data_IF_540598508089
#
_entry.id   IF_540598508089
#
_cell.length_a   1.000
_cell.length_b   1.000
_cell.length_c   1.000
_cell.angle_alpha   90.00
_cell.angle_beta   90.00
_cell.angle_gamma   90.00
#
_symmetry.space_group_name_H-M   'P 1'
#
loop_
_entity.id
_entity.type
_entity.pdbx_description
1 polymer ?
#
# COMPACT_ATOMS: atom_id res chain seq x y z
N UNK A 1 6.50 -42.09 15.99
CA UNK A 1 7.29 -42.39 14.45
C UNK A 1 7.75 -40.90 14.45
N UNK A 2 9.15 -41.04 14.36
CA UNK A 2 10.01 -39.98 13.79
C UNK A 2 10.03 -39.85 12.71
N UNK A 3 9.79 -38.61 12.28
CA UNK A 3 9.82 -37.74 10.87
C UNK A 3 11.26 -36.64 11.08
N UNK A 4 11.82 -37.53 10.18
CA UNK A 4 13.16 -36.34 10.15
C UNK A 4 13.06 -35.62 8.47
N UNK A 5 13.42 -34.30 9.25
CA UNK A 5 13.40 -32.67 8.56
C UNK A 5 14.86 -32.87 7.57
N UNK A 6 14.54 -32.74 6.17
CA UNK A 6 15.93 -32.68 5.13
C UNK A 6 15.78 -31.66 5.31
N UNK A 7 16.75 -30.21 5.91
CA UNK A 7 16.82 -29.24 5.10
C UNK A 7 18.10 -29.30 3.84
N UNK A 8 17.76 -28.77 2.91
CA UNK A 8 18.65 -28.68 1.71
C UNK A 8 19.37 -27.03 1.65
N UNK A 9 20.80 -26.75 2.17
CA UNK A 9 21.39 -25.78 2.21
C UNK A 9 22.04 -25.91 0.64
N UNK A 10 21.38 -24.72 -0.16
CA UNK A 10 22.14 -24.59 -1.55
C UNK A 10 23.31 -23.07 -1.22
N UNK A 11 24.47 -23.58 -1.55
CA UNK A 11 25.18 -22.28 -1.32
C UNK A 11 25.91 -21.51 -3.05
N UNK A 12 24.93 -20.89 -3.30
CA UNK A 12 25.64 -20.01 -4.93
C UNK A 12 26.17 -19.22 -4.36
N UNK A 13 28.24 -18.90 -4.86
CA UNK A 13 28.91 -18.56 -4.72
C UNK A 13 28.95 -17.98 -6.04
N UNK A 14 28.51 -16.52 -5.83
CA UNK A 14 29.03 -15.27 -7.57
C UNK A 14 30.03 -14.52 -6.85
N UNK A 15 30.77 -14.30 -7.76
CA UNK A 15 32.13 -13.53 -8.05
C UNK A 15 31.85 -12.14 -8.04
N UNK A 16 32.10 -11.09 -7.18
CA UNK A 16 31.82 -9.78 -7.73
C UNK A 16 33.29 -9.50 -8.20
N UNK A 17 32.90 -8.74 -9.37
CA UNK A 17 33.72 -8.22 -10.58
C UNK A 17 33.08 -6.35 -10.22
N UNK A 18 34.12 -5.61 -9.29
CA UNK A 18 33.65 -4.20 -9.25
C UNK A 18 33.97 -3.32 -10.27
N UNK A 19 33.24 -2.66 -10.59
CA UNK A 19 33.35 -1.37 -11.88
C UNK A 19 33.09 0.04 -11.33
N UNK A 20 34.22 0.47 -11.10
CA UNK A 20 34.04 2.27 -10.71
C UNK A 20 33.77 2.82 -11.70
N UNK A 21 32.50 3.85 -11.72
CA UNK A 21 32.60 4.96 -12.27
C UNK A 21 31.67 6.46 -11.91
N UNK A 22 32.21 6.95 -10.92
CA UNK A 22 32.00 7.98 -10.67
C UNK A 22 31.89 9.28 -11.89
N UNK A 23 30.68 9.25 -12.30
CA UNK A 23 30.42 10.74 -13.00
C UNK A 23 29.62 11.91 -12.38
N UNK A 24 30.12 13.12 -11.69
CA UNK A 24 29.73 14.32 -11.39
C UNK A 24 28.89 15.03 -12.58
N UNK A 25 27.62 15.27 -11.93
CA UNK A 25 26.16 15.72 -12.91
C UNK A 25 26.87 17.59 -13.03
N UNK A 26 27.32 17.88 -14.16
CA UNK A 26 27.50 19.61 -14.21
C UNK A 26 26.31 20.35 -14.35
N UNK A 27 25.95 21.37 -13.68
CA UNK A 27 24.36 22.24 -13.55
C UNK A 27 24.86 22.99 -15.11
N UNK A 28 23.73 22.66 -16.00
CA UNK A 28 23.21 23.74 -17.10
C UNK A 28 23.05 24.97 -17.09
N UNK A 29 23.10 26.14 -16.68
CA UNK A 29 21.90 26.90 -16.64
C UNK A 29 21.02 26.97 -18.25
N UNK A 30 19.86 27.60 -18.03
CA UNK A 30 19.53 27.92 -19.31
C UNK A 30 19.39 29.25 -19.83
N UNK A 31 19.74 29.14 -21.08
CA UNK A 31 19.99 30.12 -22.08
C UNK A 31 18.58 30.88 -22.65
N UNK A 32 18.50 31.81 -22.68
CA UNK A 32 17.39 32.82 -23.01
C UNK A 32 17.24 33.03 -24.55
N UNK A 33 16.04 32.57 -24.88
CA UNK A 33 16.08 32.43 -26.17
C UNK A 33 15.45 33.77 -27.07
N UNK A 34 15.58 34.47 -27.81
CA UNK A 34 15.11 35.76 -28.46
C UNK A 34 13.81 35.17 -28.66
N UNK A 35 12.55 36.33 -28.70
CA UNK A 35 11.21 35.99 -29.74
C UNK A 35 11.59 36.80 -30.61
N UNK A 36 11.19 36.40 -31.88
CA UNK A 36 11.19 36.60 -33.39
C UNK A 36 9.00 36.97 -33.75
N UNK A 37 8.90 38.53 -33.61
CA UNK A 37 7.81 38.58 -34.10
C UNK A 37 7.55 38.05 -35.70
N UNK A 38 6.41 37.14 -35.65
CA UNK A 38 5.89 36.56 -36.98
C UNK A 38 4.39 37.39 -37.42
N UNK A 39 4.92 38.53 -38.12
CA UNK A 39 3.53 39.31 -39.11
C UNK A 39 2.12 38.12 -39.01
N UNK A 40 1.04 38.77 -38.78
CA UNK A 40 0.04 38.52 -38.64
C UNK A 40 -0.48 38.65 -40.13
N UNK A 41 -1.42 37.31 -40.92
CA UNK A 41 -2.02 37.19 -42.15
C UNK A 41 -2.99 36.44 -41.83
N UNK A 42 -4.14 37.62 -41.50
CA UNK A 42 -5.42 37.15 -41.68
C UNK A 42 -6.33 36.43 -42.53
N UNK A 43 -6.41 34.96 -42.48
CA UNK A 43 -6.95 34.23 -43.46
C UNK A 43 -8.57 34.05 -42.71
N UNK A 44 -9.86 34.44 -42.97
CA UNK A 44 -10.99 33.86 -43.00
C UNK A 44 -11.21 32.48 -42.03
N UNK A 45 -11.65 32.68 -41.11
CA UNK A 45 -11.62 30.59 -40.42
C UNK A 45 -12.87 30.15 -41.13
N UNK A 46 -13.35 29.52 -42.61
CA UNK A 46 -14.28 28.90 -42.69
C UNK A 46 -14.77 28.03 -41.49
N UNK A 47 -16.12 28.27 -41.37
CA UNK A 47 -16.91 27.36 -39.65
C UNK A 47 -17.38 26.25 -40.64
N UNK A 48 -16.77 25.41 -40.44
CA UNK A 48 -16.62 23.66 -40.59
C UNK A 48 -17.44 23.34 -38.30
N UNK A 49 -19.21 23.29 -38.60
CA UNK A 49 -19.40 22.95 -37.70
C UNK A 49 -19.43 21.19 -37.98
N UNK A 50 -18.08 21.17 -37.31
CA UNK A 50 -18.21 19.86 -36.52
C UNK A 50 -18.96 19.55 -35.75
N UNK A 51 -20.08 18.47 -35.80
CA UNK A 51 -20.84 18.42 -34.54
C UNK A 51 -20.25 17.48 -33.36
N UNK A 52 -19.65 17.99 -32.43
CA UNK A 52 -19.15 17.48 -31.12
C UNK A 52 -20.40 17.13 -30.45
N UNK A 53 -20.55 15.97 -30.64
CA UNK A 53 -21.75 14.94 -30.27
C UNK A 53 -21.11 15.79 -28.61
N UNK A 54 -22.54 16.07 -27.41
CA UNK A 54 -22.23 16.37 -26.32
C UNK A 54 -21.44 15.14 -25.70
N UNK A 55 -20.65 15.40 -24.94
CA UNK A 55 -19.90 13.84 -23.92
C UNK A 55 -21.00 14.01 -22.67
N UNK A 56 -21.46 12.79 -22.78
CA UNK A 56 -22.57 12.52 -21.46
C UNK A 56 -21.99 11.73 -20.34
N UNK A 57 -21.43 12.93 -19.30
CA UNK A 57 -21.20 12.81 -18.17
C UNK A 57 -21.81 11.55 -16.80
N UNK A 58 -23.04 11.84 -17.32
CA UNK A 58 -23.90 10.44 -16.47
C UNK A 58 -23.54 9.20 -16.80
N UNK A 59 -23.28 9.06 -18.15
CA UNK A 59 -22.94 7.63 -18.43
C UNK A 59 -21.66 6.93 -17.59
N UNK A 60 -20.53 7.20 -17.02
CA UNK A 60 -19.53 7.20 -16.03
C UNK A 60 -20.29 6.33 -15.13
N UNK A 61 -21.37 6.64 -14.62
CA UNK A 61 -21.92 6.16 -13.27
C UNK A 61 -22.27 4.71 -13.66
N UNK A 62 -23.13 4.92 -14.73
CA UNK A 62 -23.73 3.77 -15.77
C UNK A 62 -22.56 2.45 -15.92
N UNK A 63 -21.58 3.51 -17.01
CA UNK A 63 -20.42 1.73 -17.06
C UNK A 63 -19.54 1.60 -15.77
N UNK A 64 -19.45 2.27 -14.81
CA UNK A 64 -18.31 1.89 -13.62
C UNK A 64 -19.54 0.74 -13.27
N UNK A 65 -20.75 0.96 -13.15
CA UNK A 65 -21.74 -0.03 -12.09
C UNK A 65 -21.78 -1.34 -12.74
N UNK A 66 -21.18 -1.61 -14.22
CA UNK A 66 -21.80 -2.63 -14.56
C UNK A 66 -20.17 -3.43 -15.37
N UNK A 67 -19.39 -3.07 -15.23
CA UNK A 67 -17.83 -3.27 -14.79
C UNK A 67 -17.81 -4.74 -14.14
N UNK A 68 -17.55 -5.59 -14.75
CA UNK A 68 -17.29 -7.43 -13.87
C UNK A 68 -16.21 -7.75 -14.13
N UNK A 69 -16.12 -8.80 -14.01
CA UNK A 69 -15.10 -10.16 -14.27
C UNK A 69 -15.01 -10.70 -15.61
N UNK A 70 -15.95 -10.23 -16.44
CA UNK A 70 -16.42 -10.12 -17.92
C UNK A 70 -16.29 -9.25 -18.63
N UNK A 71 -16.02 -8.00 -18.18
CA UNK A 71 -15.95 -6.98 -18.76
C UNK A 71 -14.53 -6.90 -19.62
N UNK A 72 -14.45 -5.74 -20.61
CA UNK A 72 -13.17 -6.13 -20.96
C UNK A 72 -11.96 -4.90 -20.92
N UNK A 73 -10.82 -4.52 -21.20
CA UNK A 73 -9.91 -3.38 -19.91
C UNK A 73 -10.43 -2.24 -21.38
N UNK A 74 -10.55 -2.45 -22.43
CA UNK A 74 -11.02 -1.25 -23.16
C UNK A 74 -11.89 -0.32 -22.95
N UNK A 75 -12.80 -0.77 -21.58
CA UNK A 75 -14.36 -0.56 -20.80
C UNK A 75 -13.99 0.96 -19.95
N UNK A 76 -12.77 0.25 -19.59
CA UNK A 76 -11.95 1.21 -18.64
C UNK A 76 -11.78 2.43 -19.19
N UNK A 77 -10.78 1.72 -20.82
CA UNK A 77 -10.05 3.24 -21.37
C UNK A 77 -11.28 4.39 -21.87
N UNK A 78 -12.67 3.63 -22.17
CA UNK A 78 -13.56 4.22 -22.22
C UNK A 78 -14.01 5.38 -21.14
N UNK A 79 -14.33 4.51 -20.03
CA UNK A 79 -14.46 5.56 -18.71
C UNK A 79 -13.21 6.33 -18.51
N UNK A 80 -11.95 6.42 -18.84
CA UNK A 80 -10.92 7.47 -18.32
C UNK A 80 -10.83 8.03 -19.20
N UNK A 81 -11.63 8.29 -20.71
CA UNK A 81 -11.38 9.14 -21.72
C UNK A 81 -12.73 9.98 -21.03
N UNK A 82 -13.92 9.61 -20.55
CA UNK A 82 -15.35 10.31 -19.85
C UNK A 82 -14.53 10.99 -18.91
N UNK A 83 -13.78 10.55 -17.81
CA UNK A 83 -13.42 10.88 -16.20
C UNK A 83 -12.57 12.25 -16.40
N UNK A 84 -11.49 11.71 -17.58
CA UNK A 84 -10.79 13.00 -17.96
C UNK A 84 -11.21 14.50 -18.31
N UNK A 85 -12.35 14.29 -19.30
CA UNK A 85 -13.34 15.26 -19.67
C UNK A 85 -14.34 16.14 -18.38
N UNK A 86 -14.61 15.18 -17.68
CA UNK A 86 -16.14 15.34 -16.70
C UNK A 86 -15.46 15.69 -15.73
N UNK A 87 -14.85 14.97 -14.91
CA UNK A 87 -14.07 15.38 -13.77
C UNK A 87 -13.59 17.06 -13.53
N UNK A 88 -12.74 18.16 -14.54
CA UNK A 88 -13.24 19.34 -13.91
C UNK A 88 -14.58 20.24 -13.77
N UNK A 89 -15.36 19.15 -14.04
CA UNK A 89 -17.13 19.85 -14.85
C UNK A 89 -17.83 19.48 -13.54
N UNK A 90 -17.93 18.53 -12.70
CA UNK A 90 -18.55 18.57 -11.71
C UNK A 90 -18.32 18.65 -10.34
N UNK A 91 -18.93 18.45 -9.00
CA UNK A 91 -18.94 18.57 -8.02
C UNK A 91 -18.03 17.88 -6.94
N UNK A 92 -17.46 18.43 -5.90
CA UNK A 92 -16.50 17.06 -5.61
C UNK A 92 -16.94 16.03 -5.00
N UNK A 93 -18.51 16.11 -4.69
CA UNK A 93 -18.90 15.12 -3.55
C UNK A 93 -19.44 13.78 -5.25
N UNK A 94 -19.49 14.23 -6.43
CA UNK A 94 -19.22 13.24 -7.65
C UNK A 94 -18.09 12.58 -8.05
N UNK A 95 -16.95 13.84 -7.80
CA UNK A 95 -15.70 13.49 -8.02
C UNK A 95 -15.23 12.20 -6.95
N UNK A 96 -15.79 12.21 -5.81
CA UNK A 96 -15.21 11.25 -4.83
C UNK A 96 -16.17 10.13 -5.14
N UNK A 97 -17.54 10.04 -5.71
CA UNK A 97 -17.93 9.01 -5.50
C UNK A 97 -17.36 8.45 -6.92
N UNK A 98 -17.01 9.18 -8.13
CA UNK A 98 -16.64 8.38 -9.68
C UNK A 98 -15.63 7.34 -8.72
N UNK A 99 -14.54 8.14 -8.13
CA UNK A 99 -13.54 7.54 -7.86
C UNK A 99 -13.40 6.28 -6.81
N UNK A 100 -14.42 6.58 -5.82
CA UNK A 100 -15.21 5.05 -5.35
C UNK A 100 -15.43 3.84 -6.39
N UNK A 101 -16.76 4.52 -7.01
CA UNK A 101 -17.10 3.49 -8.30
C UNK A 101 -16.01 2.86 -8.91
N UNK A 102 -15.24 3.82 -9.24
CA UNK A 102 -13.74 3.16 -10.39
C UNK A 102 -13.06 2.19 -9.81
N UNK A 103 -12.76 2.05 -8.13
CA UNK A 103 -11.73 1.48 -7.44
C UNK A 103 -13.11 0.23 -7.57
N UNK A 104 -14.13 -0.11 -6.61
CA UNK A 104 -15.20 -0.87 -7.06
C UNK A 104 -15.26 -1.85 -8.15
N UNK A 105 -14.70 -0.97 -9.34
CA UNK A 105 -15.16 -1.11 -10.98
C UNK A 105 -13.29 -2.98 -11.17
N UNK A 106 -12.54 -2.45 -10.78
CA UNK A 106 -11.47 -2.66 -10.57
C UNK A 106 -11.50 -4.12 -9.81
N UNK A 107 -11.86 -3.67 -8.49
CA UNK A 107 -12.38 -4.96 -7.69
C UNK A 107 -12.91 -6.01 -8.62
N UNK A 108 -14.21 -5.92 -9.26
CA UNK A 108 -14.99 -6.85 -9.72
C UNK A 108 -14.83 -7.07 -10.87
N UNK A 109 -13.90 -6.31 -11.77
CA UNK A 109 -13.04 -6.43 -13.09
C UNK A 109 -11.81 -8.17 -12.63
N UNK A 110 -11.44 -7.91 -11.76
CA UNK A 110 -10.11 -8.34 -11.23
C UNK A 110 -10.75 -9.76 -10.18
N UNK A 111 -12.17 -10.13 -9.83
CA UNK A 111 -12.53 -11.21 -9.03
C UNK A 111 -12.73 -12.09 -9.33
N UNK A 112 -11.89 -12.49 -10.58
CA UNK A 112 -11.93 -13.80 -11.07
C UNK A 112 -10.62 -14.83 -10.68
N UNK A 113 -9.78 -13.88 -9.91
CA UNK A 113 -8.70 -13.97 -9.44
C UNK A 113 -8.57 -14.69 -7.92
N UNK A 114 -10.16 -14.33 -7.32
CA UNK A 114 -10.44 -14.44 -6.17
C UNK A 114 -11.29 -15.39 -5.83
N UNK A 115 -11.00 -16.64 -4.88
CA UNK A 115 -11.39 -17.67 -4.61
C UNK A 115 -12.12 -18.35 -5.32
N UNK A 116 -13.33 -19.06 -5.32
CA UNK A 116 -13.47 -20.72 -6.03
C UNK A 116 -13.43 -20.61 -7.44
N UNK A 117 -13.77 -19.10 -8.36
CA UNK A 117 -13.50 -19.11 -9.57
C UNK A 117 -12.91 -18.68 -10.16
N UNK A 118 -11.69 -19.71 -10.04
CA UNK A 118 -10.14 -19.38 -10.75
C UNK A 118 -10.83 -19.72 -12.39
N UNK A 119 -10.21 -18.84 -13.06
CA UNK A 119 -10.57 -19.12 -14.91
C UNK A 119 -9.44 -19.89 -15.09
N UNK A 120 -8.48 -19.99 -14.78
CA UNK A 120 -6.98 -20.88 -15.14
C UNK A 120 -7.51 -22.59 -14.60
N UNK A 121 -6.92 -22.92 -14.96
CA UNK A 121 -6.25 -24.46 -14.65
C UNK A 121 -5.07 -24.64 -14.00
N UNK A 122 -4.99 -25.61 -13.34
CA UNK A 122 -3.12 -25.56 -12.35
C UNK A 122 -2.33 -25.14 -13.32
N UNK A 123 -2.06 -25.79 -14.83
CA UNK A 123 -0.81 -25.58 -15.89
C UNK A 123 -1.34 -24.29 -16.21
N UNK A 124 -1.86 -23.77 -16.75
CA UNK A 124 -2.05 -22.08 -17.30
C UNK A 124 -2.10 -20.96 -15.87
N UNK A 125 -2.22 -21.91 -14.54
CA UNK A 125 -2.07 -20.75 -13.16
C UNK A 125 -0.52 -20.53 -13.28
N UNK A 126 0.24 -21.63 -12.66
CA UNK A 126 1.64 -21.72 -12.70
C UNK A 126 2.25 -20.96 -14.05
N UNK A 127 1.79 -21.56 -15.35
CA UNK A 127 2.62 -20.31 -16.40
C UNK A 127 2.12 -19.08 -16.10
N UNK A 128 1.24 -18.80 -16.03
CA UNK A 128 0.83 -17.28 -15.64
C UNK A 128 1.70 -16.89 -14.53
N UNK A 129 1.81 -17.44 -13.45
CA UNK A 129 2.54 -17.04 -12.17
C UNK A 129 4.48 -17.02 -12.63
N UNK A 130 4.65 -17.92 -13.30
CA UNK A 130 6.02 -17.57 -14.04
C UNK A 130 6.11 -16.46 -14.53
N UNK A 131 5.29 -16.01 -16.00
CA UNK A 131 5.81 -15.02 -16.54
C UNK A 131 5.34 -13.38 -15.22
N UNK A 132 4.84 -13.82 -14.84
CA UNK A 132 4.35 -12.65 -13.46
C UNK A 132 5.94 -12.25 -12.60
N UNK A 133 6.61 -13.76 -12.63
CA UNK A 133 7.57 -13.56 -11.58
C UNK A 133 8.66 -13.17 -12.56
N UNK A 134 8.72 -13.21 -13.99
CA UNK A 134 9.98 -12.47 -14.36
C UNK A 134 9.68 -11.33 -14.94
N UNK A 135 8.10 -10.67 -14.96
CA UNK A 135 8.08 -9.15 -15.18
C UNK A 135 8.60 -8.94 -13.78
N UNK A 136 8.12 -8.99 -12.59
CA UNK A 136 8.42 -8.58 -11.29
C UNK A 136 9.63 -8.29 -10.73
N UNK A 137 10.37 -9.35 -10.74
CA UNK A 137 11.96 -9.47 -10.45
C UNK A 137 13.15 -8.70 -11.53
N UNK A 138 12.86 -9.64 -13.34
CA UNK A 138 13.52 -9.42 -13.90
C UNK A 138 12.87 -8.36 -15.27
N UNK A 139 12.16 -7.62 -14.84
CA UNK A 139 11.22 -6.67 -15.96
C UNK A 139 11.57 -7.38 -17.24
N UNK A 140 11.35 -8.66 -17.17
CA UNK A 140 11.21 -9.42 -18.38
C UNK A 140 9.81 -9.85 -18.93
N UNK A 141 9.46 -9.50 -20.16
CA UNK A 141 8.33 -9.74 -20.97
C UNK A 141 8.88 -10.47 -22.06
N UNK A 142 9.13 -11.57 -21.82
CA UNK A 142 9.18 -12.91 -23.06
C UNK A 142 7.95 -13.15 -23.68
N UNK A 143 7.60 -12.30 -24.81
CA UNK A 143 6.40 -12.51 -25.94
C UNK A 143 6.26 -13.89 -26.31
N UNK A 144 7.21 -15.04 -25.99
CA UNK A 144 6.91 -16.37 -26.77
C UNK A 144 6.36 -17.09 -25.51
N UNK A 145 6.09 -17.01 -24.12
CA UNK A 145 5.87 -17.58 -23.45
C UNK A 145 4.79 -16.72 -22.89
N UNK A 146 4.23 -15.69 -23.15
CA UNK A 146 2.64 -14.60 -23.37
C UNK A 146 2.26 -15.67 -23.92
N UNK A 147 2.53 -15.40 -25.34
CA UNK A 147 1.86 -16.03 -26.28
C UNK A 147 1.15 -17.50 -26.03
N UNK A 148 1.84 -18.00 -25.21
CA UNK A 148 1.30 -19.37 -24.99
C UNK A 148 0.20 -19.31 -23.70
N UNK A 149 -0.09 -18.29 -22.95
CA UNK A 149 -1.02 -17.89 -21.53
C UNK A 149 -2.21 -18.09 -22.55
N UNK A 150 -3.20 -18.03 -21.74
CA UNK A 150 -4.53 -17.84 -22.12
C UNK A 150 -5.22 -16.34 -22.28
N UNK A 151 -6.04 -16.44 -23.75
CA UNK A 151 -5.81 -14.84 -24.22
C UNK A 151 -6.57 -13.55 -23.06
N UNK A 152 -7.19 -13.98 -21.86
CA UNK A 152 -7.33 -13.06 -20.63
C UNK A 152 -5.97 -12.73 -20.50
N UNK A 153 -5.39 -13.70 -20.16
CA UNK A 153 -3.92 -13.49 -19.17
C UNK A 153 -3.14 -12.34 -20.24
N UNK A 154 -2.96 -13.06 -21.28
CA UNK A 154 -2.09 -11.76 -22.24
C UNK A 154 -3.17 -10.93 -22.14
N UNK A 155 -4.04 -10.59 -22.09
CA UNK A 155 -4.59 -9.84 -21.99
C UNK A 155 -3.90 -8.57 -20.76
N UNK A 156 -4.30 -9.66 -19.73
CA UNK A 156 -4.01 -8.30 -18.51
C UNK A 156 -2.29 -8.07 -18.13
N UNK A 157 -1.32 -8.93 -18.60
CA UNK A 157 -0.40 -8.82 -18.56
C UNK A 157 0.34 -7.45 -19.99
N UNK A 158 -0.41 -7.94 -21.06
CA UNK A 158 -0.91 -6.46 -22.05
C UNK A 158 -0.78 -5.24 -21.16
N UNK A 159 -1.78 -4.86 -20.16
CA UNK A 159 -2.38 -4.03 -19.36
C UNK A 159 -1.14 -3.51 -18.68
N UNK A 160 -0.52 -4.09 -17.91
CA UNK A 160 0.85 -4.36 -17.11
C UNK A 160 2.26 -3.13 -18.10
N UNK A 161 2.28 -4.15 -19.18
CA UNK A 161 2.99 -3.31 -20.01
C UNK A 161 2.27 -1.94 -20.31
N UNK A 162 1.30 -1.63 -20.30
CA UNK A 162 0.78 -0.36 -20.55
C UNK A 162 0.66 0.70 -19.05
N UNK A 163 1.00 0.23 -17.95
CA UNK A 163 0.80 0.59 -16.63
C UNK A 163 -0.51 1.09 -16.24
N UNK A 164 -1.20 -0.04 -16.73
CA UNK A 164 -2.90 0.30 -16.13
C UNK A 164 -3.20 -0.80 -14.72
N UNK A 165 -2.05 -1.90 -14.68
CA UNK A 165 -2.12 -3.00 -14.39
C UNK A 165 -1.35 -2.58 -13.48
N UNK A 166 -1.02 -3.50 -12.28
CA UNK A 166 0.30 -3.72 -11.42
C UNK A 166 -0.01 -5.10 -11.14
N UNK A 167 1.58 -5.80 -11.30
CA UNK A 167 1.24 -7.45 -10.63
C UNK A 167 2.28 -6.90 -9.21
N UNK A 168 1.06 -7.45 -8.29
CA UNK A 168 1.27 -7.06 -6.69
C UNK A 168 2.15 -8.68 -6.22
N UNK A 169 3.30 -8.80 -5.69
CA UNK A 169 3.86 -10.09 -4.81
C UNK A 169 3.17 -9.66 -3.59
N UNK A 170 2.43 -11.52 -3.51
CA UNK A 170 1.99 -11.80 -1.85
C UNK A 170 3.20 -12.28 -1.33
N UNK A 171 4.39 -12.69 -1.78
CA UNK A 171 5.86 -13.30 -1.24
C UNK A 171 5.15 -14.88 -1.59
N UNK A 172 6.28 -15.99 -1.34
CA UNK A 172 6.40 -17.53 -1.01
C UNK A 172 5.57 -18.05 -2.59
N UNK A 173 6.23 -16.96 -3.80
CA UNK A 173 6.18 -17.12 -5.08
C UNK A 173 4.86 -17.00 -5.75
N UNK A 174 3.84 -15.95 -5.07
CA UNK A 174 2.52 -15.69 -5.54
C UNK A 174 2.41 -14.49 -5.77
N UNK A 175 1.61 -14.39 -7.06
CA UNK A 175 1.39 -13.13 -7.35
C UNK A 175 -0.43 -12.39 -8.09
N UNK A 176 -0.42 -11.69 -7.91
CA UNK A 176 -2.15 -11.09 -8.33
C UNK A 176 -1.90 -9.98 -9.40
N UNK A 177 -2.85 -9.53 -9.88
CA UNK A 177 -3.01 -8.17 -10.89
C UNK A 177 -3.78 -7.39 -9.78
N UNK A 178 -3.27 -5.96 -9.69
CA UNK A 178 -3.90 -4.75 -8.74
C UNK A 178 -3.99 -4.06 -9.81
N UNK A 179 -4.81 -2.84 -9.90
CA UNK A 179 -5.18 -1.48 -10.46
C UNK A 179 -3.67 -0.73 -10.32
N UNK A 180 -3.49 -0.30 -10.95
CA UNK A 180 -2.03 0.69 -11.17
C UNK A 180 -2.82 2.06 -10.23
N UNK A 181 -2.27 2.14 -8.83
CA UNK A 181 -2.86 3.46 -7.37
C UNK A 181 -1.91 4.77 -7.88
N UNK A 182 -0.77 4.64 -8.86
CA UNK A 182 -0.37 6.09 -9.15
C UNK A 182 -0.75 6.43 -10.54
N UNK A 183 -1.39 5.28 -10.97
CA UNK A 183 -2.36 5.77 -12.26
C UNK A 183 -4.06 6.38 -11.74
N UNK A 184 -4.25 5.81 -11.05
CA UNK A 184 -5.49 6.11 -10.17
C UNK A 184 -5.59 7.99 -9.55
N UNK A 185 -4.12 7.82 -8.88
CA UNK A 185 -3.66 9.23 -7.62
C UNK A 185 -4.08 10.14 -9.47
N UNK A 186 -3.26 10.27 -10.24
CA UNK A 186 -2.62 10.95 -11.38
C UNK A 186 -4.17 11.40 -12.26
N UNK A 187 -5.48 10.43 -12.42
CA UNK A 187 -6.20 10.33 -12.47
C UNK A 187 -7.09 11.70 -12.35
N UNK A 188 -7.45 10.90 -10.31
CA UNK A 188 -8.08 11.89 -9.61
C UNK A 188 -7.63 13.13 -9.08
N UNK A 189 -6.41 13.12 -8.83
CA UNK A 189 -6.38 13.92 -7.39
C UNK A 189 -6.16 15.45 -7.69
N UNK A 190 -5.69 15.63 -9.63
CA UNK A 190 -5.70 17.03 -9.77
C UNK A 190 -7.28 17.95 -10.05
N UNK A 191 -8.29 17.16 -9.29
CA UNK A 191 -9.61 17.88 -9.25
C UNK A 191 -10.01 17.68 -7.90
N UNK A 192 -9.42 17.10 -7.29
CA UNK A 192 -9.61 16.89 -5.65
C UNK A 192 -9.24 17.86 -4.91
N UNK A 193 -10.35 18.83 -4.06
CA UNK A 193 -9.45 19.34 -2.66
C UNK A 193 -8.15 18.55 -2.02
N UNK A 194 -7.64 19.68 -1.90
CA UNK A 194 -5.64 19.22 -1.68
C UNK A 194 -5.44 18.10 -0.09
N UNK A 195 -6.95 17.95 0.83
CA UNK A 195 -6.82 17.24 2.21
C UNK A 195 -7.14 15.65 1.32
N UNK A 196 -8.41 15.57 0.25
CA UNK A 196 -8.48 14.44 -0.35
C UNK A 196 -7.34 14.03 -1.44
N UNK A 197 -7.28 15.22 -2.44
CA UNK A 197 -5.50 14.55 -2.92
C UNK A 197 -4.25 14.03 -2.25
N UNK A 198 -3.68 14.56 -1.08
CA UNK A 198 -2.41 14.50 -0.54
C UNK A 198 -3.12 13.36 0.46
N UNK A 199 -4.78 12.26 0.84
CA UNK A 199 -4.47 10.58 0.97
C UNK A 199 -4.37 10.12 -0.30
N UNK A 200 -5.12 10.35 -1.27
CA UNK A 200 -4.89 9.38 -2.46
C UNK A 200 -3.67 8.81 -2.81
N UNK A 201 -2.80 10.59 -2.88
CA UNK A 201 -1.53 10.59 -3.34
C UNK A 201 -0.70 9.46 -2.32
N UNK A 202 -0.81 9.67 -0.92
CA UNK A 202 -0.48 8.74 -0.29
C UNK A 202 -0.85 7.42 -0.15
N UNK A 203 -1.70 7.02 0.08
CA UNK A 203 -1.64 5.20 -0.40
C UNK A 203 -1.39 4.77 -1.50
N UNK A 204 -1.17 5.61 -2.71
CA UNK A 204 -0.56 5.09 -4.06
C UNK A 204 0.72 5.44 -3.90
N UNK A 205 1.49 6.31 -2.68
CA UNK A 205 2.79 6.39 -2.39
C UNK A 205 3.24 4.91 -1.51
N UNK A 206 2.84 4.76 -0.64
CA UNK A 206 2.70 3.52 0.61
C UNK A 206 2.77 2.11 -0.14
N UNK A 207 1.44 1.88 -1.69
CA UNK A 207 1.63 1.08 -2.31
C UNK A 207 2.87 0.55 -3.31
N UNK A 208 3.74 1.23 -3.66
CA UNK A 208 4.52 1.17 -4.21
C UNK A 208 5.46 0.12 -3.48
N UNK A 209 5.69 0.12 -2.48
CA UNK A 209 5.98 -0.63 -1.59
C UNK A 209 5.28 -1.28 -0.44
N UNK A 210 4.43 -2.13 -0.96
CA UNK A 210 3.61 -3.12 0.24
C UNK A 210 4.27 -2.84 1.38
N UNK A 211 3.13 -3.02 2.02
CA UNK A 211 3.41 -3.27 3.99
C UNK A 211 3.85 -4.84 4.14
N UNK A 212 3.34 -5.45 3.55
CA UNK A 212 3.11 -7.08 4.11
C UNK A 212 4.14 -7.96 3.02
N UNK A 213 4.98 -8.72 3.72
CA UNK A 213 5.23 -10.06 3.00
C UNK A 213 5.27 -11.15 4.42
N UNK A 214 4.69 -12.33 3.53
CA UNK A 214 4.29 -13.32 4.53
C UNK A 214 3.80 -13.06 5.34
N UNK A 215 2.70 -12.17 5.72
CA UNK A 215 2.96 -11.44 7.42
C UNK A 215 3.97 -10.71 8.42
N UNK A 216 5.07 -10.86 7.80
CA UNK A 216 5.93 -9.73 8.01
C UNK A 216 5.98 -8.46 7.46
N UNK A 217 6.84 -7.73 8.01
CA UNK A 217 7.15 -5.93 7.18
C UNK A 217 7.90 -6.09 6.15
N UNK A 218 7.62 -6.06 4.92
CA UNK A 218 8.20 -5.55 3.68
C UNK A 218 9.41 -4.38 3.66
N UNK A 219 8.82 -3.11 4.87
CA UNK A 219 9.16 -2.42 5.41
C UNK A 219 9.95 -1.98 5.99
N UNK A 220 11.20 -1.40 6.21
CA UNK A 220 12.07 -1.07 7.19
C UNK A 220 10.93 -0.23 8.22
N UNK A 221 11.32 -0.42 9.84
CA UNK A 221 11.10 0.69 10.67
C UNK A 221 11.12 1.96 10.83
N UNK A 222 11.67 2.72 9.90
CA UNK A 222 12.15 4.21 9.57
C UNK A 222 11.06 4.54 8.96
N UNK A 223 10.52 3.68 8.18
CA UNK A 223 9.68 3.83 6.84
C UNK A 223 8.18 3.63 7.60
N UNK A 224 7.92 2.88 8.61
CA UNK A 224 6.87 2.34 9.47
C UNK A 224 6.62 3.91 9.82
N UNK A 225 7.33 4.08 10.76
CA UNK A 225 7.46 5.13 11.77
C UNK A 225 7.51 6.43 10.78
N UNK A 226 7.60 6.89 9.69
CA UNK A 226 7.42 7.56 8.45
C UNK A 226 5.79 7.74 8.01
N UNK A 227 5.06 6.39 7.72
CA UNK A 227 3.63 6.22 7.63
C UNK A 227 3.01 6.63 8.69
N UNK A 228 3.74 6.16 10.13
CA UNK A 228 2.45 6.36 11.05
C UNK A 228 3.00 7.96 11.48
N UNK A 229 4.09 8.63 11.55
CA UNK A 229 3.55 10.49 11.78
C UNK A 229 3.29 10.61 10.49
N UNK A 230 2.84 10.10 9.53
CA UNK A 230 2.39 11.17 8.77
C UNK A 230 0.52 11.09 8.79
N UNK A 231 0.26 10.00 8.84
CA UNK A 231 -1.51 9.89 9.62
C UNK A 231 -1.95 10.45 10.99
N UNK A 232 -0.55 10.87 11.71
CA UNK A 232 -0.82 11.96 12.78
C UNK A 232 -1.14 13.30 11.96
N UNK A 233 0.04 13.72 11.37
CA UNK A 233 -0.26 15.14 10.87
C UNK A 233 -0.80 15.71 9.49
N UNK A 234 -1.58 14.13 8.91
CA UNK A 234 -2.83 14.93 8.40
C UNK A 234 -4.07 14.68 9.07
N UNK A 235 -4.75 14.22 10.24
CA UNK A 235 -5.37 14.84 10.86
C UNK A 235 -5.75 16.14 11.60
N UNK A 236 -4.03 16.37 11.83
CA UNK A 236 -4.00 18.05 12.37
C UNK A 236 -4.10 18.99 11.24
N UNK A 237 -3.91 18.55 10.58
CA UNK A 237 -3.56 19.56 9.20
C UNK A 237 -4.92 19.75 9.00
N UNK A 238 -5.66 18.41 8.70
CA UNK A 238 -6.85 18.31 7.66
C UNK A 238 -8.47 17.92 8.66
N UNK A 239 -8.42 18.51 9.67
CA UNK A 239 -9.24 17.73 10.61
C UNK A 239 -10.76 18.19 10.06
N UNK A 240 -11.06 18.82 9.02
CA UNK A 240 -12.41 18.74 8.65
C UNK A 240 -12.46 18.04 6.76
N UNK A 241 -11.58 17.45 6.84
CA UNK A 241 -11.48 16.21 6.10
C UNK A 241 -12.33 15.11 5.72
N UNK A 242 -13.24 14.98 4.32
CA UNK A 242 -13.89 14.31 4.28
C UNK A 242 -13.65 12.39 4.72
N UNK A 243 -12.43 12.38 4.45
CA UNK A 243 -11.43 11.29 5.13
C UNK A 243 -10.88 11.26 6.43
N UNK A 244 -11.40 11.96 7.16
CA UNK A 244 -10.97 12.27 8.66
C UNK A 244 -11.06 10.97 9.62
N UNK A 245 -11.97 9.93 9.45
CA UNK A 245 -12.34 8.57 9.79
C UNK A 245 -11.21 7.80 9.58
N UNK A 246 -11.08 7.79 8.12
CA UNK A 246 -10.07 6.93 7.70
C UNK A 246 -8.87 7.06 7.86
N UNK A 247 -8.15 8.21 8.30
CA UNK A 247 -7.08 8.83 8.27
C UNK A 247 -6.43 8.91 9.93
N UNK A 248 -7.64 8.44 10.90
CA UNK A 248 -7.57 8.16 12.37
C UNK A 248 -7.34 6.92 12.10
N UNK A 249 -8.43 5.97 11.78
CA UNK A 249 -8.18 4.18 11.41
C UNK A 249 -6.82 4.15 11.32
N UNK A 250 -6.35 4.79 9.84
CA UNK A 250 -4.81 4.47 9.63
C UNK A 250 -3.97 4.93 10.49
N UNK A 251 -3.68 5.73 11.24
CA UNK A 251 -3.37 6.11 12.08
C UNK A 251 -2.68 4.97 13.04
N UNK A 252 -4.03 4.66 13.94
CA UNK A 252 -4.23 3.53 15.07
C UNK A 252 -3.45 2.54 14.28
N UNK A 253 -4.00 1.82 13.21
CA UNK A 253 -3.45 0.78 12.31
C UNK A 253 -1.51 0.88 12.24
N UNK A 254 -1.26 2.03 12.07
CA UNK A 254 -0.04 2.25 12.09
C UNK A 254 0.88 2.46 13.26
N UNK A 255 0.13 2.86 14.29
CA UNK A 255 0.36 2.89 15.25
C UNK A 255 0.77 1.76 16.66
N UNK A 256 -0.43 1.25 16.31
CA UNK A 256 -0.17 -0.56 16.64
C UNK A 256 0.68 -1.47 15.95
N UNK A 257 0.88 -1.17 14.87
CA UNK A 257 1.96 -1.86 13.94
C UNK A 257 3.55 -1.21 14.17
N UNK A 258 3.45 -0.22 14.79
CA UNK A 258 4.99 0.50 15.18
C UNK A 258 5.27 -0.19 16.13
N UNK A 259 4.51 -0.40 17.78
CA UNK A 259 4.73 -0.91 18.71
C UNK A 259 4.77 -1.45 19.05
N UNK A 260 3.98 -3.10 18.62
CA UNK A 260 3.37 -4.10 18.73
C UNK A 260 4.45 -5.04 17.53
N UNK A 261 4.55 -4.98 16.75
CA UNK A 261 5.29 -5.57 15.26
C UNK A 261 3.52 -6.18 14.62
N UNK A 262 3.96 -7.32 13.88
CA UNK A 262 2.92 -7.92 13.04
C UNK A 262 3.66 -9.99 13.73
N UNK A 263 2.89 -10.55 13.05
CA UNK A 263 2.54 -12.11 13.22
C UNK A 263 4.00 -12.55 12.93
N UNK A 264 5.48 -12.31 11.94
CA UNK A 264 6.42 -12.47 11.14
C UNK A 264 7.08 -11.85 11.92
N UNK A 265 6.98 -10.07 12.41
CA UNK A 265 8.18 -8.95 12.32
C UNK A 265 7.46 -8.73 13.86
N UNK A 266 8.80 -9.34 15.33
CA UNK A 266 8.50 -8.48 16.85
C UNK A 266 9.91 -7.74 16.54
N UNK A 267 9.58 -6.44 17.57
CA UNK A 267 10.46 -5.77 17.91
C UNK A 267 11.07 -6.07 19.36
N UNK A 268 10.27 -6.92 20.17
CA UNK A 268 10.71 -7.12 21.45
C UNK A 268 10.83 -8.96 21.80
N UNK A 269 11.34 -9.24 22.67
CA UNK A 269 11.51 -10.78 23.03
C UNK A 269 9.61 -11.13 23.86
N UNK A 270 9.34 -12.09 23.56
CA UNK A 270 8.43 -12.27 24.34
C UNK A 270 8.14 -11.84 25.76
N UNK A 271 8.86 -11.73 26.76
CA UNK A 271 8.99 -10.72 27.56
C UNK A 271 8.63 -9.14 27.63
N UNK A 272 8.98 -8.61 26.90
CA UNK A 272 8.76 -7.54 26.21
C UNK A 272 10.04 -6.45 27.18
N UNK A 273 11.39 -7.46 27.68
CA UNK A 273 12.41 -6.71 27.97
C UNK A 273 13.49 -6.35 27.54
N UNK A 274 13.94 -6.63 26.30
CA UNK A 274 14.71 -6.22 25.56
C UNK A 274 14.59 -6.25 24.07
N UNK A 275 15.10 -5.91 23.09
CA UNK A 275 14.91 -5.57 21.73
C UNK A 275 15.28 -6.91 20.95
N UNK A 276 14.74 -7.48 20.10
CA UNK A 276 15.37 -8.88 19.32
C UNK A 276 16.68 -8.02 18.83
N UNK A 277 17.65 -8.84 18.68
CA UNK A 277 19.11 -8.67 18.10
C UNK A 277 18.86 -9.76 16.63
N UNK A 278 18.99 -8.58 15.52
CA UNK A 278 19.12 -9.78 14.42
C UNK A 278 20.97 -9.47 14.00
N UNK A 279 20.68 -10.24 12.49
CA UNK A 279 22.21 -10.35 12.27
C UNK A 279 22.14 -9.86 10.62
N UNK A 280 22.93 -9.28 9.62
CA UNK A 280 22.71 -8.79 8.92
C UNK A 280 23.91 -9.89 7.81
N UNK A 281 23.63 -9.96 6.16
CA UNK A 281 24.34 -10.23 5.72
C UNK A 281 25.96 -10.34 6.04
N UNK A 282 26.28 -9.12 6.78
CA UNK A 282 27.78 -8.91 6.64
C UNK A 282 28.28 -9.91 8.38
N UNK A 283 27.30 -10.35 9.08
CA UNK A 283 27.60 -10.88 10.04
C UNK A 283 27.51 -9.71 11.75
N UNK A 284 26.60 -8.50 10.83
CA UNK A 284 26.49 -7.40 11.51
C UNK A 284 25.34 -7.78 12.76
N UNK A 285 25.91 -7.33 13.88
CA UNK A 285 24.48 -7.12 14.96
C UNK A 285 23.67 -6.32 14.57
N UNK A 286 22.22 -5.97 14.80
CA UNK A 286 21.49 -4.85 14.81
C UNK A 286 20.02 -4.99 15.97
N UNK A 287 19.96 -4.03 16.35
CA UNK A 287 18.14 -3.83 17.06
C UNK A 287 17.97 -3.06 16.65
N UNK A 288 16.82 -2.62 16.46
CA UNK A 288 15.65 -1.30 16.24
C UNK A 288 15.87 -0.21 17.31
N UNK A 289 15.86 -0.49 18.28
CA UNK A 289 16.55 0.17 19.79
C UNK A 289 16.35 1.75 18.92
N UNK A 290 17.73 1.89 18.15
CA UNK A 290 18.31 3.24 17.94
C UNK A 290 16.79 3.64 17.00
N UNK A 291 16.50 3.28 16.07
CA UNK A 291 14.60 3.95 16.17
C UNK A 291 13.85 4.54 16.84
N UNK A 292 13.55 3.60 18.08
CA UNK A 292 12.40 3.83 19.06
C UNK A 292 13.41 5.18 19.82
N UNK A 293 14.08 4.93 20.17
CA UNK A 293 15.19 5.82 20.98
C UNK A 293 15.28 7.51 20.25
N UNK A 294 14.95 7.66 18.75
CA UNK A 294 15.19 8.38 17.82
C UNK A 294 14.03 9.39 17.80
N UNK A 295 12.50 8.11 17.63
CA UNK A 295 11.41 8.69 17.58
C UNK A 295 11.08 9.24 19.14
N UNK A 296 11.17 8.72 19.88
CA UNK A 296 11.62 9.46 21.45
C UNK A 296 11.52 10.58 21.82
N UNK A 297 12.51 11.11 20.99
CA UNK A 297 12.73 13.16 20.57
C UNK A 297 11.97 13.42 19.61
N UNK A 298 11.20 12.75 19.11
CA UNK A 298 10.43 13.73 18.19
C UNK A 298 8.98 14.28 18.49
N UNK A 299 8.67 15.88 18.36
CA UNK A 299 8.00 16.17 19.14
C UNK A 299 6.66 16.09 18.34
N UNK A 300 5.76 14.82 19.20
CA UNK A 300 4.81 14.40 18.46
C UNK A 300 4.17 13.14 19.58
N UNK A 301 2.70 12.87 19.54
CA UNK A 301 1.89 12.37 20.47
C UNK A 301 2.79 10.09 19.83
N UNK A 302 3.05 10.01 18.87
CA UNK A 302 4.35 8.83 18.94
C UNK A 302 5.41 8.93 19.33
N UNK A 303 6.16 10.37 19.42
CA UNK A 303 7.33 10.68 20.02
C UNK A 303 6.95 10.12 21.76
N UNK A 304 6.04 10.61 22.31
CA UNK A 304 5.76 10.36 24.00
C UNK A 304 5.28 8.96 24.04
N UNK A 305 5.00 8.39 23.01
CA UNK A 305 4.50 6.80 22.62
C UNK A 305 5.76 6.38 23.13
N UNK A 306 6.85 6.76 22.39
CA UNK A 306 7.81 6.16 22.16
C UNK A 306 8.19 5.75 23.52
N UNK A 307 8.44 7.28 24.00
CA UNK A 307 9.24 7.43 25.13
C UNK A 307 8.85 6.13 26.25
N UNK A 308 7.31 6.10 26.67
CA UNK A 308 6.73 5.31 27.07
C UNK A 308 6.88 3.54 27.29
N UNK A 309 7.41 3.24 25.33
CA UNK A 309 7.80 2.09 25.30
C UNK A 309 9.12 2.23 25.92
N UNK A 310 9.91 2.75 25.55
CA UNK A 310 11.54 2.59 26.33
C UNK A 310 11.62 2.50 27.54
N UNK A 311 10.43 3.45 28.57
CA UNK A 311 10.74 3.51 29.68
C UNK A 311 9.43 1.83 30.27
N UNK A 312 8.71 1.47 30.23
CA UNK A 312 8.20 -0.09 29.94
C UNK A 312 9.10 -1.24 30.25
N UNK A 313 10.18 -0.83 28.64
CA UNK A 313 11.24 -2.07 28.50
C UNK A 313 11.95 -2.28 29.76
N UNK A 314 12.70 -0.62 30.16
CA UNK A 314 13.49 -0.88 31.18
C UNK A 314 12.96 -0.76 32.83
N UNK A 315 11.13 -1.04 32.79
CA UNK A 315 10.68 -1.59 33.89
C UNK A 315 11.17 -2.58 34.37
N UNK A 316 11.63 -3.48 35.80
CA UNK A 316 11.60 -5.19 35.67
C UNK A 316 9.89 -5.55 35.89
N UNK A 317 9.93 -6.71 36.00
CA UNK A 317 9.17 -7.60 35.51
C UNK A 317 7.74 -7.59 36.82
N UNK A 318 8.28 -7.09 37.98
CA UNK A 318 8.26 -7.43 39.00
C UNK A 318 7.39 -6.27 39.88
N UNK A 319 7.75 -5.29 38.70
CA UNK A 319 6.93 -4.37 38.79
C UNK A 319 6.04 -3.79 38.41
N UNK A 320 5.91 -4.25 37.16
CA UNK A 320 4.86 -3.84 35.98
C UNK A 320 3.65 -4.35 36.29
N UNK A 321 3.05 -5.28 37.25
CA UNK A 321 1.63 -4.85 37.97
C UNK A 321 1.10 -4.18 38.37
N UNK A 322 1.76 -3.56 39.17
CA UNK A 322 1.53 -2.31 39.86
C UNK A 322 1.57 -1.04 38.72
N UNK A 323 2.88 -1.09 38.15
CA UNK A 323 2.55 0.17 37.16
C UNK A 323 1.93 0.22 36.03
N UNK A 324 1.63 -0.52 35.61
CA UNK A 324 0.86 -1.03 34.36
C UNK A 324 -0.41 -1.88 34.40
N UNK A 325 -1.20 -1.73 35.18
CA UNK A 325 -2.34 -2.80 35.55
C UNK A 325 -2.94 -3.16 34.48
N UNK A 326 -3.46 -4.37 33.78
CA UNK A 326 -3.90 -5.19 32.88
C UNK A 326 -5.24 -3.89 32.72
N UNK A 327 -5.66 -3.29 31.47
CA UNK A 327 -7.26 -2.40 31.07
C UNK A 327 -7.81 -3.73 30.75
N UNK A 328 -9.13 -3.81 31.83
CA UNK A 328 -10.13 -5.08 30.96
C UNK A 328 -10.65 -4.20 30.26
N UNK A 329 -10.73 -3.41 29.10
CA UNK A 329 -11.64 -3.44 27.72
C UNK A 329 -10.13 -3.87 26.91
N UNK A 330 -8.94 -3.93 27.55
CA UNK A 330 -8.20 -4.69 26.28
C UNK A 330 -8.44 -6.30 26.60
N UNK A 331 -8.42 -6.62 27.85
CA UNK A 331 -8.37 -8.32 28.24
C UNK A 331 -9.94 -8.55 27.41
N UNK A 332 -11.15 -7.76 27.15
CA UNK A 332 -12.41 -8.38 27.02
C UNK A 332 -12.17 -8.70 24.99
N UNK A 333 -11.37 -7.81 24.68
CA UNK A 333 -10.95 -7.89 23.07
C UNK A 333 -10.33 -8.78 22.56
N UNK A 334 -9.62 -9.45 23.50
CA UNK A 334 -8.90 -10.94 23.60
C UNK A 334 -9.17 -12.25 23.00
N UNK A 335 -8.82 -12.95 22.01
CA UNK A 335 -9.06 -13.49 21.33
C UNK A 335 -9.20 -15.23 22.35
N UNK A 336 -10.34 -15.40 23.04
CA UNK A 336 -10.61 -16.54 24.07
C UNK A 336 -10.00 -17.77 23.46
N UNK A 337 -9.39 -18.04 22.80
CA UNK A 337 -9.22 -19.16 21.65
C UNK A 337 -7.94 -20.57 22.77
N UNK A 338 -8.74 -20.16 24.29
CA UNK A 338 -8.61 -21.84 24.80
C UNK A 338 -8.66 -21.81 26.46
N UNK A 339 -7.64 -21.19 26.80
CA UNK A 339 -7.63 -21.70 28.71
C UNK A 339 -8.71 -20.99 29.52
N UNK A 340 -8.67 -19.81 29.54
CA UNK A 340 -9.16 -18.66 30.46
C UNK A 340 -8.25 -18.00 31.31
N UNK A 341 -6.95 -18.77 30.79
CA UNK A 341 -5.46 -18.20 31.35
C UNK A 341 -4.54 -17.05 30.44
N UNK A 342 -4.17 -16.59 31.18
CA UNK A 342 -2.99 -14.96 30.45
C UNK A 342 -1.93 -15.70 30.64
N UNK A 343 -1.37 -15.84 29.20
CA UNK A 343 0.28 -16.72 28.89
C UNK A 343 0.96 -15.33 29.23
N UNK A 344 2.51 -15.55 29.85
CA UNK A 344 3.38 -14.46 30.22
C UNK A 344 3.36 -13.63 29.40
N UNK A 345 3.86 -13.48 27.99
CA UNK A 345 3.73 -12.69 26.66
C UNK A 345 2.45 -12.16 26.39
N UNK A 346 1.52 -12.54 26.85
CA UNK A 346 0.35 -12.10 26.56
C UNK A 346 -0.07 -11.23 27.47
N UNK A 347 0.39 -11.20 28.83
CA UNK A 347 0.31 -10.20 30.08
C UNK A 347 1.02 -9.61 30.02
N UNK A 348 2.60 -9.42 29.39
CA UNK A 348 3.38 -8.48 28.92
C UNK A 348 2.91 -7.47 27.65
N UNK A 349 2.10 -8.26 27.10
CA UNK A 349 1.77 -7.47 25.51
C UNK A 349 0.76 -6.40 25.98
N UNK A 350 -0.42 -7.11 27.17
CA UNK A 350 -1.23 -6.19 27.31
C UNK A 350 -1.05 -5.46 28.31
N UNK A 351 0.19 -5.48 29.67
CA UNK A 351 0.36 -4.42 30.24
C UNK A 351 1.24 -2.87 29.05
N UNK A 352 2.18 -3.23 27.97
CA UNK A 352 2.22 -2.58 26.89
C UNK A 352 1.62 -1.76 26.42
N UNK A 353 0.46 -2.58 26.21
CA UNK A 353 -0.99 -1.57 25.73
C UNK A 353 -1.36 -0.21 26.61
N UNK A 354 -1.58 -0.75 27.89
CA UNK A 354 -1.62 0.49 29.26
C UNK A 354 -0.80 1.12 29.00
N UNK A 355 0.69 0.59 28.91
CA UNK A 355 1.18 2.08 29.56
C UNK A 355 1.48 2.81 28.21
N UNK A 356 1.29 2.44 27.18
CA UNK A 356 1.18 3.10 26.00
C UNK A 356 -0.34 3.85 25.58
N UNK A 357 -1.56 3.78 26.69
CA UNK A 357 -2.81 4.06 25.83
C UNK A 357 -3.41 3.49 25.00
N UNK A 358 -3.08 2.20 24.16
CA UNK A 358 -3.13 1.95 22.65
C UNK A 358 -4.37 0.58 23.19
N UNK A 359 -4.64 0.38 22.13
CA UNK A 359 -5.77 -1.14 21.94
C UNK A 359 -5.77 -1.48 20.49
N UNK A 360 -5.86 -2.89 20.22
CA UNK A 360 -5.87 -3.39 19.16
C UNK A 360 -6.31 -2.71 17.83
N UNK A 361 -5.60 -2.14 16.71
CA UNK A 361 -6.54 -1.85 15.54
C UNK A 361 -6.75 -2.93 14.59
N UNK A 362 -7.75 -2.70 14.04
CA UNK A 362 -8.42 -3.92 12.94
C UNK A 362 -7.35 -3.03 11.90
N UNK A 363 -7.31 -3.93 10.50
CA UNK A 363 -6.57 -3.92 9.22
C UNK A 363 -7.70 -2.64 8.39
N UNK A 364 -7.07 -1.54 7.90
CA UNK A 364 -8.28 -0.39 7.06
C UNK A 364 -8.50 -1.46 5.75
N UNK A 365 -9.63 -0.96 5.58
CA UNK A 365 -9.98 -1.67 3.91
C UNK A 365 -9.32 -1.12 2.85
N UNK A 366 -8.72 -0.15 2.91
CA UNK A 366 -7.47 0.94 2.09
C UNK A 366 -6.09 0.86 2.67
N UNK A 367 -5.69 0.29 3.13
CA UNK A 367 -4.00 -0.44 3.30
C UNK A 367 -3.24 -1.16 2.52
N UNK A 368 -4.46 -1.51 1.21
CA UNK A 368 -3.93 -1.83 -0.06
C UNK A 368 -4.57 -1.47 -1.14
N UNK A 369 -5.17 -0.38 -1.10
CA UNK A 369 -5.90 0.69 -2.16
C UNK A 369 -6.16 1.55 -2.31
N UNK A 370 -6.19 2.28 -3.45
CA UNK A 370 -5.93 3.69 -3.39
C UNK A 370 -6.56 4.77 -2.81
N UNK A 371 -7.56 4.50 -2.34
CA UNK A 371 -9.27 5.31 -1.64
C UNK A 371 -9.47 3.97 -0.83
N UNK A 372 -10.11 4.41 0.65
CA UNK A 372 -10.92 4.06 1.91
C UNK A 372 -12.04 3.63 1.49
N UNK A 373 -13.12 2.81 1.03
CA UNK A 373 -14.15 2.28 0.71
C UNK A 373 -14.97 2.36 1.95
N UNK A 374 -16.08 2.98 1.77
CA UNK A 374 -17.35 2.75 2.85
C UNK A 374 -17.34 1.25 3.15
N UNK A 375 -17.58 0.69 4.18
CA UNK A 375 -17.88 -0.14 4.71
C UNK A 375 -19.20 -1.04 4.28
N UNK A 376 -19.91 -0.75 3.70
CA UNK A 376 -21.42 -0.90 3.43
C UNK A 376 -21.33 -1.37 1.41
N UNK A 377 -20.13 -0.77 0.86
CA UNK A 377 -19.49 -1.19 -0.40
C UNK A 377 -18.30 -2.34 -0.85
N UNK A 378 -18.30 -3.28 0.37
CA UNK A 378 -17.04 -4.27 0.04
C UNK A 378 -18.46 -5.25 -0.62
N UNK A 379 -17.49 -5.98 -1.57
CA UNK A 379 -18.42 -6.91 -2.38
C UNK A 379 -18.76 -8.06 -2.13
#
# INVERSE_FOLDING_TARGET
MKHVLCAFIVVALFALTACDNKSTPTAHAPTSQNFVDVASTTTKPTTQTANAQAIDCQAITNTLTTIDASSQIDDFDKVDKLLNHCLPTVDNATQIKWATQYQLAYQRFLSFWQGDTFLFDDVEFNQLNQVMYDIHYHEKYDESDIAKLPPKAQHLIKQVKQGKLKIANHCEGEFDFNNDYQAFAKLFTPHLPKDQAVLIERLASDNQEPLWCDAGFSVSLDELIQRALFWQDYQKTYPQSVFINDAKHLSLFYEFLLFFGSENTYWLNDDKTEFITYINENDETFTDEASFVKLAKHDSELGKKAGAYLEFIATPKDERDEKYPINPANLAKRDLNNTGQIEDWERATLQLMTALGSTRADVPNCINAPICLPASDEP
#
